data_IF_045211306149
#
_entry.id   IF_045211306149
#
_cell.length_a   1.000
_cell.length_b   1.000
_cell.length_c   1.000
_cell.angle_alpha   90.00
_cell.angle_beta   90.00
_cell.angle_gamma   90.00
#
_symmetry.space_group_name_H-M   'P 1'
#
loop_
_entity.id
_entity.type
_entity.pdbx_description
1 polymer ?
#
# COMPACT_ATOMS: atom_id res chain seq x y z
N UNK A 1 -11.51 0.55 -11.84
CA UNK A 1 -10.55 0.89 -10.64
C UNK A 1 -9.91 2.38 -10.75
N UNK A 2 -9.67 3.07 -10.38
CA UNK A 2 -9.06 4.50 -10.33
C UNK A 2 -8.11 3.94 -11.02
N UNK A 3 -8.02 4.81 -12.17
CA UNK A 3 -7.53 5.03 -13.55
C UNK A 3 -5.77 5.33 -13.09
N UNK A 4 -5.94 6.25 -12.25
CA UNK A 4 -4.30 6.80 -12.37
C UNK A 4 -3.55 6.20 -10.80
N UNK A 5 -4.32 5.69 -10.42
CA UNK A 5 -4.00 5.04 -8.64
C UNK A 5 -3.20 3.48 -9.03
N UNK A 6 -4.50 2.94 -9.77
CA UNK A 6 -3.65 1.41 -9.74
C UNK A 6 -3.04 1.47 -10.84
N UNK A 7 -2.59 2.26 -11.30
CA UNK A 7 -0.94 2.20 -12.01
C UNK A 7 0.39 2.51 -11.02
N UNK A 8 0.13 2.79 -9.93
CA UNK A 8 0.99 3.25 -9.11
C UNK A 8 2.09 1.74 -8.66
N UNK A 9 2.85 1.39 -7.92
CA UNK A 9 3.49 0.74 -7.98
C UNK A 9 4.75 1.34 -6.59
N UNK A 10 3.92 0.71 -5.19
CA UNK A 10 5.39 1.23 -4.20
C UNK A 10 5.78 0.04 -3.71
N UNK A 11 6.73 -0.27 -3.63
CA UNK A 11 7.77 -1.41 -2.77
C UNK A 11 8.88 -0.84 -1.73
N UNK A 12 9.34 -0.97 -0.58
CA UNK A 12 10.42 -0.76 -0.04
C UNK A 12 10.86 -1.94 0.68
N UNK A 13 12.47 -1.68 1.16
CA UNK A 13 13.02 -2.45 1.60
C UNK A 13 13.94 -1.73 2.40
N UNK A 14 14.10 -2.93 3.87
CA UNK A 14 15.02 -2.21 5.08
C UNK A 14 16.31 -2.27 4.44
N UNK A 15 17.00 -1.29 5.05
CA UNK A 15 18.47 -1.57 5.10
C UNK A 15 19.20 -2.11 5.85
N UNK A 16 19.34 -3.66 5.59
CA UNK A 16 20.03 -4.36 6.88
C UNK A 16 20.75 -5.32 6.72
N UNK A 17 22.34 -4.52 5.95
CA UNK A 17 23.50 -4.79 5.40
C UNK A 17 23.13 -5.36 3.91
N UNK A 18 24.28 -5.98 3.60
CA UNK A 18 24.78 -6.35 2.48
C UNK A 18 23.25 -7.09 1.59
N UNK A 19 23.14 -6.92 0.40
CA UNK A 19 22.19 -7.71 -0.43
C UNK A 19 22.60 -9.06 -0.73
N UNK A 20 21.94 -9.90 -1.07
CA UNK A 20 22.71 -11.30 -1.79
C UNK A 20 21.44 -11.95 -2.72
N UNK A 21 21.66 -13.03 -3.11
CA UNK A 21 21.00 -13.92 -4.10
C UNK A 21 19.57 -13.60 -3.94
N UNK A 22 18.86 -14.12 -2.87
CA UNK A 22 17.64 -13.81 -2.49
C UNK A 22 16.86 -12.92 -2.67
N UNK A 23 17.83 -11.20 -2.51
CA UNK A 23 17.17 -10.03 -2.95
C UNK A 23 16.93 -9.55 -4.45
N UNK A 24 18.27 -10.15 -4.96
CA UNK A 24 18.29 -10.50 -6.23
C UNK A 24 16.82 -10.84 -7.19
N UNK A 25 16.94 -12.22 -7.01
CA UNK A 25 16.12 -12.77 -7.09
C UNK A 25 14.40 -12.86 -7.08
N UNK A 26 14.42 -12.64 -5.79
CA UNK A 26 13.19 -12.36 -4.85
C UNK A 26 12.41 -10.98 -5.16
N UNK A 27 13.36 -9.95 -4.94
CA UNK A 27 12.75 -8.77 -5.29
C UNK A 27 13.31 -7.60 -6.67
N UNK A 28 14.74 -7.65 -6.42
CA UNK A 28 15.05 -6.67 -7.81
C UNK A 28 15.20 -6.50 -9.31
N UNK A 29 14.73 -8.31 -9.21
CA UNK A 29 14.88 -8.38 -11.24
C UNK A 29 13.19 -8.40 -11.07
N UNK A 30 12.31 -8.37 -10.39
CA UNK A 30 10.93 -7.54 -10.35
C UNK A 30 11.13 -6.16 -10.66
N UNK A 31 11.71 -5.92 -9.73
CA UNK A 31 11.73 -4.36 -10.00
C UNK A 31 12.19 -3.90 -11.25
N UNK A 32 13.29 -4.63 -11.85
CA UNK A 32 13.58 -4.18 -13.17
C UNK A 32 12.44 -3.79 -14.20
N UNK A 33 11.59 -5.11 -14.07
CA UNK A 33 10.51 -4.83 -15.21
C UNK A 33 9.33 -4.20 -14.80
N UNK A 34 9.58 -4.11 -13.67
CA UNK A 34 8.17 -3.16 -13.04
C UNK A 34 8.15 -1.78 -13.44
N UNK A 35 9.92 -1.08 -13.47
CA UNK A 35 9.97 0.24 -13.80
C UNK A 35 9.19 0.50 -15.35
N UNK A 36 8.80 -0.77 -16.05
CA UNK A 36 9.01 -0.17 -17.38
C UNK A 36 7.56 -0.34 -17.71
N UNK A 37 6.82 -0.86 -16.67
CA UNK A 37 5.12 -1.19 -16.92
C UNK A 37 4.23 -0.43 -16.26
N UNK A 38 4.74 0.15 -15.11
CA UNK A 38 3.98 1.02 -13.94
C UNK A 38 4.44 2.06 -13.42
N UNK A 39 4.00 3.21 -12.91
CA UNK A 39 4.76 4.16 -12.22
C UNK A 39 5.64 3.92 -10.81
N UNK A 40 6.23 3.27 -10.88
CA UNK A 40 7.09 2.46 -9.63
C UNK A 40 7.24 3.82 -8.84
N UNK A 41 7.44 3.43 -7.38
CA UNK A 41 8.30 4.05 -6.19
C UNK A 41 9.02 3.19 -5.43
N UNK A 42 10.30 3.37 -5.16
CA UNK A 42 11.13 2.06 -4.52
C UNK A 42 11.95 2.67 -3.89
N UNK A 43 12.29 2.92 -2.59
CA UNK A 43 12.41 3.23 -1.42
C UNK A 43 12.99 2.46 -0.21
N UNK A 44 14.39 3.13 0.19
CA UNK A 44 15.26 2.30 1.26
C UNK A 44 14.31 2.95 2.61
N UNK A 45 13.93 1.73 3.15
CA UNK A 45 13.01 1.75 4.37
C UNK A 45 14.03 1.86 6.09
N UNK A 46 14.21 3.36 5.84
CA UNK A 46 15.29 3.40 7.03
C UNK A 46 14.61 3.40 8.61
N UNK A 47 13.85 4.40 8.64
CA UNK A 47 12.75 4.17 10.42
C UNK A 47 12.32 2.72 10.32
N UNK A 48 12.07 1.68 9.41
CA UNK A 48 11.49 0.32 9.62
C UNK A 48 13.08 -0.22 10.01
N UNK A 49 13.87 0.20 10.04
CA UNK A 49 15.28 -0.71 10.25
C UNK A 49 15.39 -0.53 11.93
N UNK A 50 15.01 0.66 11.79
CA UNK A 50 15.08 1.23 13.57
C UNK A 50 14.43 0.18 14.82
N UNK A 51 12.87 -0.62 14.20
CA UNK A 51 12.82 -1.12 14.84
C UNK A 51 12.87 -2.28 15.62
N UNK A 52 14.14 -2.72 14.41
CA UNK A 52 14.90 -4.15 15.18
C UNK A 52 16.45 -3.30 15.71
N UNK A 53 16.46 -2.36 15.13
CA UNK A 53 18.40 -1.61 15.02
C UNK A 53 18.31 -0.69 15.59
N UNK A 54 17.65 -0.41 16.60
CA UNK A 54 17.40 1.31 17.92
C UNK A 54 17.98 1.25 18.57
N UNK A 55 19.46 0.17 18.94
CA UNK A 55 20.20 0.45 19.86
C UNK A 55 21.54 -0.05 19.27
N UNK A 56 21.54 -0.09 17.78
CA UNK A 56 22.94 -0.08 16.89
C UNK A 56 22.53 0.25 15.46
N UNK A 57 22.75 1.63 15.62
CA UNK A 57 21.86 2.55 14.32
C UNK A 57 22.95 2.92 13.71
N UNK A 58 24.03 2.70 13.80
CA UNK A 58 25.12 2.85 13.10
C UNK A 58 25.20 2.25 11.81
N UNK A 59 24.86 0.70 11.38
CA UNK A 59 25.39 0.09 10.38
C UNK A 59 24.20 0.84 9.22
N UNK A 60 22.87 1.74 9.64
CA UNK A 60 21.61 1.83 8.92
C UNK A 60 22.51 3.14 7.53
N UNK A 61 23.12 3.72 8.22
CA UNK A 61 23.54 4.77 7.49
C UNK A 61 24.34 4.15 6.11
N UNK A 62 25.37 3.31 6.50
CA UNK A 62 26.00 2.94 5.72
C UNK A 62 24.79 1.64 4.60
N UNK A 63 24.53 1.22 5.03
CA UNK A 63 23.47 -0.07 4.46
C UNK A 63 22.67 0.70 3.68
N UNK A 64 22.02 2.41 3.87
CA UNK A 64 21.19 2.43 3.36
C UNK A 64 22.10 3.29 1.57
N UNK A 65 22.97 3.85 1.93
CA UNK A 65 24.11 3.67 0.18
C UNK A 65 24.61 2.63 0.06
N UNK A 66 24.98 2.07 -0.03
CA UNK A 66 25.21 0.68 -0.38
C UNK A 66 24.01 -0.36 -0.96
N UNK A 67 22.60 -0.37 -0.62
CA UNK A 67 21.89 -0.45 -0.82
C UNK A 67 21.14 0.07 -2.33
N UNK A 68 21.61 1.25 -2.20
CA UNK A 68 20.83 2.12 -3.44
C UNK A 68 22.15 1.90 -4.26
N UNK A 69 23.20 1.93 -4.38
CA UNK A 69 24.33 1.56 -5.30
C UNK A 69 23.76 0.09 -5.58
N UNK A 70 23.68 -0.98 -5.11
CA UNK A 70 23.09 -2.39 -5.62
C UNK A 70 22.14 -2.10 -6.65
N UNK A 71 20.67 -1.56 -5.88
CA UNK A 71 19.57 -0.84 -7.25
C UNK A 71 20.37 -0.49 -8.39
N UNK A 72 21.05 0.61 -8.34
CA UNK A 72 21.27 0.95 -9.68
C UNK A 72 22.06 -0.04 -10.11
N UNK A 73 23.30 -0.63 -9.70
CA UNK A 73 24.05 -1.72 -10.34
C UNK A 73 23.21 -2.97 -11.07
N UNK A 74 22.13 -3.02 -10.63
CA UNK A 74 21.09 -4.05 -11.15
C UNK A 74 20.21 -3.67 -12.08
N UNK A 75 20.32 -2.31 -12.54
CA UNK A 75 19.39 -1.63 -13.92
C UNK A 75 17.73 -1.26 -13.10
N UNK A 76 17.89 -0.45 -11.97
CA UNK A 76 16.96 0.27 -11.56
C UNK A 76 17.24 1.68 -12.15
N UNK A 77 16.37 2.29 -13.30
CA UNK A 77 16.67 3.43 -13.14
C UNK A 77 15.96 4.93 -12.69
N UNK A 78 16.50 5.89 -12.23
CA UNK A 78 15.64 7.02 -11.91
C UNK A 78 15.18 7.32 -12.64
N UNK A 79 15.37 7.56 -13.91
CA UNK A 79 14.18 7.80 -15.27
C UNK A 79 13.14 7.32 -15.36
N UNK A 80 12.86 6.07 -14.47
CA UNK A 80 11.44 5.93 -15.38
C UNK A 80 10.96 5.04 -13.78
N UNK A 81 11.63 5.34 -12.45
CA UNK A 81 10.99 4.55 -10.90
C UNK A 81 12.08 5.67 -10.15
N UNK A 82 10.83 6.49 -9.24
CA UNK A 82 11.12 7.42 -8.32
C UNK A 82 11.82 6.64 -7.07
N UNK A 83 13.13 6.72 -7.11
CA UNK A 83 13.86 6.65 -5.43
C UNK A 83 14.09 7.73 -4.80
N UNK A 84 13.72 6.84 -3.18
CA UNK A 84 14.26 7.86 -2.25
C UNK A 84 14.43 7.30 -0.85
N UNK A 85 14.48 8.00 -0.11
CA UNK A 85 14.90 7.26 1.14
C UNK A 85 14.13 7.31 2.44
N UNK A 86 13.17 6.78 2.93
CA UNK A 86 11.99 7.33 3.71
C UNK A 86 12.35 8.28 5.08
N UNK A 87 13.31 8.51 5.73
CA UNK A 87 13.13 9.68 6.09
C UNK A 87 13.93 10.65 5.89
N UNK A 88 13.71 10.94 4.46
CA UNK A 88 14.17 12.35 3.34
C UNK A 88 12.20 12.68 2.99
N UNK A 89 11.53 12.11 3.29
CA UNK A 89 10.38 12.29 3.49
C UNK A 89 9.61 12.33 4.69
N UNK A 90 9.13 13.94 5.18
CA UNK A 90 8.43 13.68 6.54
C UNK A 90 7.47 13.52 6.47
N UNK A 91 6.71 13.53 5.37
CA UNK A 91 4.83 13.42 5.03
C UNK A 91 5.02 11.84 5.48
N UNK A 92 5.97 10.66 5.46
CA UNK A 92 5.19 9.70 5.70
C UNK A 92 5.14 9.17 7.39
N UNK A 93 5.75 10.07 8.48
CA UNK A 93 5.83 10.41 9.80
C UNK A 93 4.57 11.38 10.23
N UNK A 94 4.29 12.46 9.42
CA UNK A 94 3.05 12.98 9.64
C UNK A 94 1.63 12.39 9.47
N UNK A 95 1.40 11.42 8.07
CA UNK A 95 0.45 10.63 8.02
C UNK A 95 0.48 9.53 8.72
N UNK A 96 2.03 8.87 8.88
CA UNK A 96 2.02 8.18 10.54
C UNK A 96 1.19 8.00 11.59
N UNK A 97 1.56 9.69 12.23
CA UNK A 97 1.14 10.41 13.02
C UNK A 97 -0.55 10.57 13.17
N UNK A 98 -1.14 11.13 12.22
CA UNK A 98 -2.40 11.06 11.82
C UNK A 98 -3.08 9.95 12.15
N UNK A 99 -2.94 9.14 11.45
CA UNK A 99 -3.48 7.48 11.13
C UNK A 99 -3.60 7.29 12.62
N UNK A 100 -2.51 7.56 13.54
CA UNK A 100 -1.99 6.49 15.08
C UNK A 100 -3.32 7.14 15.74
N UNK A 101 -3.95 8.31 15.64
CA UNK A 101 -4.91 8.67 16.54
C UNK A 101 -6.11 7.87 16.59
N UNK A 102 -6.57 7.34 15.45
CA UNK A 102 -8.09 6.94 14.74
C UNK A 102 -7.55 4.75 14.43
N UNK A 103 -6.60 4.67 14.93
CA UNK A 103 -5.85 3.00 14.65
C UNK A 103 -6.20 2.25 16.12
N UNK A 104 -6.90 1.33 16.18
CA UNK A 104 -7.76 0.76 17.22
C UNK A 104 -6.45 -0.02 17.51
N UNK A 105 -5.79 -0.24 18.61
CA UNK A 105 -4.48 -0.76 19.51
C UNK A 105 -4.66 -2.50 18.69
N UNK A 106 -5.73 -3.10 19.05
CA UNK A 106 -6.57 -4.46 18.93
C UNK A 106 -5.96 -4.93 17.60
N UNK A 107 -5.90 -3.93 16.95
CA UNK A 107 -5.69 -4.52 15.21
C UNK A 107 -4.20 -4.48 14.79
N UNK A 108 -3.78 -4.00 15.67
CA UNK A 108 -1.77 -3.85 15.74
C UNK A 108 -1.44 -5.05 16.32
N UNK A 109 -1.93 -5.61 17.63
CA UNK A 109 -2.19 -7.26 18.23
C UNK A 109 -2.48 -8.04 17.65
N UNK A 110 -3.57 -8.23 16.40
CA UNK A 110 -3.68 -9.35 15.57
C UNK A 110 -3.16 -9.44 14.66
N UNK A 111 -2.11 -8.60 14.35
CA UNK A 111 -1.13 -8.78 12.89
C UNK A 111 -0.24 -9.96 12.87
N UNK A 112 0.00 -11.47 11.81
CA UNK A 112 0.12 -12.24 12.65
C UNK A 112 1.64 -12.26 12.77
N UNK A 113 2.87 -12.01 12.36
CA UNK A 113 4.18 -11.41 11.93
C UNK A 113 4.40 -10.78 13.35
N UNK A 114 4.11 -10.16 14.08
CA UNK A 114 4.10 -9.50 15.18
C UNK A 114 4.66 -11.05 16.18
N UNK A 115 3.72 -11.82 16.41
CA UNK A 115 4.09 -12.78 17.77
C UNK A 115 5.27 -13.67 16.82
N UNK A 116 5.60 -13.85 15.46
CA UNK A 116 6.13 -14.90 15.44
C UNK A 116 7.29 -14.40 15.11
N UNK A 117 7.83 -12.85 14.69
CA UNK A 117 9.01 -12.06 14.70
C UNK A 117 9.26 -11.86 16.62
N UNK A 118 8.63 -11.48 17.17
CA UNK A 118 9.16 -11.22 18.92
C UNK A 118 9.06 -13.00 19.42
N UNK A 119 8.98 -14.15 18.88
CA UNK A 119 9.79 -15.64 19.08
C UNK A 119 11.01 -15.91 18.65
N UNK A 120 11.19 -15.36 17.71
CA UNK A 120 12.53 -15.81 16.44
C UNK A 120 13.55 -14.91 16.71
N UNK A 121 13.63 -13.77 17.17
CA UNK A 121 14.38 -12.50 17.39
C UNK A 121 14.68 -12.46 18.99
N UNK A 122 14.57 -13.88 20.24
CA UNK A 122 14.63 -13.57 21.30
C UNK A 122 16.01 -12.63 21.74
N UNK A 123 17.01 -12.47 20.95
CA UNK A 123 18.44 -11.69 21.59
C UNK A 123 17.79 -10.40 21.59
N UNK A 124 16.75 -10.31 20.96
CA UNK A 124 16.45 -8.59 20.67
C UNK A 124 15.75 -8.36 21.85
N UNK A 125 15.07 -7.00 22.19
CA UNK A 125 14.01 -6.37 22.74
C UNK A 125 13.29 -6.01 22.15
N UNK A 126 12.29 -6.66 21.55
CA UNK A 126 11.39 -6.09 20.92
C UNK A 126 9.70 -5.65 21.23
N UNK A 127 9.82 -5.73 22.61
CA UNK A 127 8.94 -5.09 23.18
C UNK A 127 8.36 -3.99 22.66
N UNK A 128 8.42 -2.65 22.19
CA UNK A 128 8.69 -1.70 22.01
C UNK A 128 7.74 -0.82 21.23
N UNK A 129 6.92 -0.02 21.22
CA UNK A 129 5.90 0.61 20.81
C UNK A 129 6.53 0.64 19.08
N UNK A 130 7.77 1.02 18.94
CA UNK A 130 8.17 1.17 17.31
C UNK A 130 7.74 0.25 16.60
N UNK A 131 8.34 -1.31 16.86
CA UNK A 131 8.03 -2.64 16.76
C UNK A 131 6.07 -3.37 16.68
N UNK A 132 5.73 -2.63 17.68
CA UNK A 132 4.27 -3.08 17.32
C UNK A 132 3.29 -2.29 16.43
N UNK A 133 3.75 -0.72 16.13
CA UNK A 133 3.35 0.06 15.11
C UNK A 133 4.18 0.43 14.14
N UNK A 134 5.01 -0.47 13.44
CA UNK A 134 5.36 -0.54 12.21
C UNK A 134 4.72 -0.79 11.14
N UNK A 135 3.49 -1.73 10.97
CA UNK A 135 2.77 -1.86 10.55
C UNK A 135 1.45 -0.85 10.12
N UNK A 136 1.76 0.14 11.17
CA UNK A 136 0.93 1.18 10.64
C UNK A 136 1.68 2.85 10.13
N UNK A 137 2.79 2.65 10.49
CA UNK A 137 4.14 3.17 9.66
C UNK A 137 4.00 2.64 7.96
N UNK A 138 4.31 1.59 7.73
CA UNK A 138 3.94 0.66 6.02
C UNK A 138 2.82 1.50 5.76
N UNK A 139 1.43 0.83 6.47
CA UNK A 139 0.63 1.86 5.59
C UNK A 139 0.36 3.41 5.36
N UNK A 140 0.96 3.96 6.80
CA UNK A 140 1.18 5.38 6.32
C UNK A 140 2.31 5.31 4.69
N UNK A 141 3.57 5.07 4.78
CA UNK A 141 4.18 4.54 3.55
C UNK A 141 3.63 4.20 2.01
N UNK A 142 2.14 3.48 2.18
CA UNK A 142 1.62 3.05 0.69
C UNK A 142 0.99 4.21 0.94
N UNK A 143 0.45 4.61 1.50
CA UNK A 143 -1.14 5.82 1.49
C UNK A 143 -0.75 7.07 1.44
N UNK A 144 0.27 7.65 1.68
CA UNK A 144 0.63 8.47 0.82
C UNK A 144 1.22 9.37 -0.72
N UNK A 145 1.07 7.86 -1.15
CA UNK A 145 1.92 7.73 -2.59
C UNK A 145 0.46 7.28 -3.35
N UNK A 146 -0.82 7.14 -2.90
CA UNK A 146 -1.74 6.60 -2.97
C UNK A 146 -1.46 5.19 -4.28
N UNK A 147 -0.80 4.46 -3.25
CA UNK A 147 -0.37 3.27 -4.00
C UNK A 147 -1.42 2.18 -4.35
N UNK A 148 -1.72 1.74 -5.61
CA UNK A 148 -2.40 0.87 -6.19
C UNK A 148 -1.80 -1.10 -6.16
N UNK A 149 -0.94 -0.78 -6.04
CA UNK A 149 -0.20 -1.92 -6.01
C UNK A 149 1.04 -2.09 -5.27
N UNK A 150 1.31 -3.03 -3.96
CA UNK A 150 2.13 -3.48 -3.68
C UNK A 150 2.78 -4.59 -3.85
N UNK A 151 4.09 -4.55 -4.31
CA UNK A 151 4.51 -5.71 -4.42
C UNK A 151 5.08 -6.77 -3.22
N UNK A 152 4.70 -7.57 -3.05
CA UNK A 152 4.78 -8.61 -1.67
C UNK A 152 4.74 -9.89 -1.89
N UNK A 153 5.62 -10.52 -0.54
CA UNK A 153 5.32 -12.04 -0.39
C UNK A 153 4.39 -12.19 0.07
N UNK A 154 3.44 -13.30 0.16
CA UNK A 154 2.69 -13.91 1.37
C UNK A 154 2.88 -13.91 2.50
N UNK A 155 3.62 -13.55 2.89
CA UNK A 155 3.99 -13.61 4.87
C UNK A 155 3.55 -11.78 5.19
N UNK A 156 3.64 -11.13 4.03
CA UNK A 156 3.41 -9.40 4.22
C UNK A 156 1.69 -9.40 3.65
N UNK A 157 0.89 -10.76 2.84
CA UNK A 157 -0.47 -10.33 2.61
C UNK A 157 -1.39 -9.38 3.86
N UNK A 158 -0.89 -10.02 5.18
CA UNK A 158 -1.70 -9.12 6.27
C UNK A 158 -1.65 -8.16 6.87
N UNK A 159 -0.52 -7.42 6.49
CA UNK A 159 -0.19 -5.71 6.57
C UNK A 159 -0.72 -5.28 5.10
N UNK A 160 -0.94 -5.65 4.01
CA UNK A 160 -1.93 -5.03 2.81
C UNK A 160 -3.30 -5.07 3.58
N UNK A 161 -3.81 -6.30 3.92
CA UNK A 161 -5.08 -6.19 4.63
C UNK A 161 -5.55 -4.72 5.66
N UNK A 162 -4.13 -4.70 6.33
CA UNK A 162 -4.18 -4.20 7.82
C UNK A 162 -4.52 -2.43 6.82
N UNK A 163 -3.78 -2.45 5.73
CA UNK A 163 -3.72 -1.04 5.16
C UNK A 163 -5.27 -1.09 4.92
N UNK A 164 -5.60 -1.87 4.14
CA UNK A 164 -6.94 -2.10 3.46
C UNK A 164 -7.97 -1.16 4.31
N UNK A 165 -8.15 -1.80 5.48
CA UNK A 165 -8.83 -1.74 6.66
C UNK A 165 -8.75 -0.14 7.23
N UNK A 166 -7.54 0.32 7.29
CA UNK A 166 -7.36 1.41 7.84
C UNK A 166 -7.70 2.59 6.64
N UNK A 167 -7.89 1.92 5.24
CA UNK A 167 -8.06 3.31 3.98
C UNK A 167 -9.62 3.77 4.26
N UNK A 168 -10.65 2.50 4.35
CA UNK A 168 -11.41 2.20 4.53
C UNK A 168 -12.34 3.08 5.30
N UNK A 169 -11.74 2.71 7.19
CA UNK A 169 -12.12 3.54 8.32
C UNK A 169 -11.88 4.86 8.17
N UNK A 170 -10.65 5.18 7.79
CA UNK A 170 -10.33 6.89 7.53
C UNK A 170 -11.50 7.42 6.03
N UNK A 171 -11.67 6.65 5.15
CA UNK A 171 -12.57 6.71 4.24
C UNK A 171 -13.71 7.05 5.07
N UNK A 172 -14.43 6.14 5.92
CA UNK A 172 -15.82 5.95 6.39
C UNK A 172 -15.78 6.96 7.62
N UNK A 173 -14.64 7.75 8.09
CA UNK A 173 -14.39 8.46 9.31
C UNK A 173 -14.69 10.14 8.35
N UNK A 174 -13.64 10.21 7.96
CA UNK A 174 -13.59 11.99 7.13
C UNK A 174 -13.90 11.79 5.66
N UNK A 175 -14.79 10.64 4.85
CA UNK A 175 -15.18 10.79 3.75
C UNK A 175 -16.35 11.43 3.27
N UNK A 176 -17.35 11.46 4.66
CA UNK A 176 -18.81 11.90 5.11
C UNK A 176 -18.59 13.27 4.24
N UNK A 177 -19.34 13.77 3.61
CA UNK A 177 -19.80 14.79 2.94
C UNK A 177 -21.53 15.54 3.94
N UNK A 178 -22.09 16.22 4.60
CA UNK A 178 -23.05 16.79 4.78
C UNK A 178 -24.21 16.27 3.79
N UNK A 179 -23.82 16.95 2.67
CA UNK A 179 -24.57 16.65 1.63
C UNK A 179 -24.40 15.58 0.96
N UNK A 180 -23.89 14.35 0.96
CA UNK A 180 -22.82 13.38 0.60
C UNK A 180 -24.07 12.64 -1.11
N UNK A 181 -25.76 11.94 -0.62
CA UNK A 181 -25.86 11.67 -0.82
C UNK A 181 -26.61 12.98 -1.94
N UNK A 182 -27.18 13.98 -1.87
CA UNK A 182 -27.74 15.10 -2.35
C UNK A 182 -26.47 15.49 -3.56
N UNK A 183 -25.31 15.64 -3.38
CA UNK A 183 -24.31 15.57 -3.61
C UNK A 183 -24.12 14.61 -5.12
N UNK A 184 -24.35 13.45 -4.87
CA UNK A 184 -23.87 12.08 -5.70
C UNK A 184 -25.13 12.01 -6.46
N UNK A 185 -26.51 12.14 -6.34
CA UNK A 185 -27.70 12.30 -7.18
C UNK A 185 -27.60 13.66 -8.12
N UNK A 186 -26.93 14.51 -7.56
CA UNK A 186 -26.63 15.40 -8.88
C UNK A 186 -26.10 15.00 -9.35
N UNK A 187 -24.55 14.62 -9.07
CA UNK A 187 -23.58 14.09 -10.35
C UNK A 187 -24.30 12.86 -11.41
N UNK A 188 -24.94 11.74 -10.65
CA UNK A 188 -25.43 11.03 -11.09
C UNK A 188 -26.73 12.01 -12.58
N UNK A 189 -27.54 12.59 -12.18
CA UNK A 189 -28.44 13.09 -13.17
C UNK A 189 -27.44 14.26 -14.19
N UNK A 190 -25.79 14.48 -13.78
CA UNK A 190 -25.02 15.42 -14.90
C UNK A 190 -24.38 14.03 -15.89
N UNK A 191 -24.93 12.75 -15.76
CA UNK A 191 -24.03 11.68 -16.40
C UNK A 191 -25.44 11.56 -17.72
N UNK A 192 -26.72 12.08 -18.02
CA UNK A 192 -27.61 12.57 -18.75
C UNK A 192 -28.52 10.49 -18.46
N UNK A 193 -29.86 10.75 -19.01
CA UNK A 193 -31.33 10.18 -18.35
C UNK A 193 -30.62 8.53 -18.74
N UNK A 194 -30.59 8.36 -19.67
CA UNK A 194 -29.37 6.73 -19.71
C UNK A 194 -28.80 6.20 -19.29
N UNK A 195 -27.31 7.02 -19.20
CA UNK A 195 -26.38 6.54 -17.97
C UNK A 195 -26.95 6.90 -16.60
N UNK A 196 -27.86 7.59 -16.49
CA UNK A 196 -27.80 8.05 -14.73
C UNK A 196 -29.08 6.24 -14.26
N UNK A 197 -29.76 5.92 -15.58
CA UNK A 197 -30.65 4.97 -15.16
C UNK A 197 -29.89 3.89 -14.76
N UNK A 198 -28.67 3.35 -15.93
CA UNK A 198 -27.92 2.03 -15.82
C UNK A 198 -26.83 1.76 -14.67
N UNK A 199 -26.60 2.89 -14.27
CA UNK A 199 -25.62 3.59 -13.09
C UNK A 199 -26.34 3.12 -12.00
N UNK A 200 -28.04 3.80 -11.61
CA UNK A 200 -28.94 3.25 -10.19
C UNK A 200 -29.09 1.68 -10.28
N UNK A 201 -29.23 1.15 -11.62
CA UNK A 201 -29.81 -0.66 -11.87
C UNK A 201 -28.05 -0.87 -11.51
N UNK A 202 -26.75 -0.82 -12.03
CA UNK A 202 -25.81 -1.51 -11.63
C UNK A 202 -25.22 -1.40 -9.98
N UNK A 203 -25.74 -0.29 -9.41
CA UNK A 203 -25.44 0.35 -7.99
C UNK A 203 -26.17 -0.79 -7.25
N UNK A 204 -27.66 -0.69 -7.22
CA UNK A 204 -28.73 -1.86 -7.20
C UNK A 204 -28.58 -3.33 -6.95
N UNK A 205 -27.50 -3.60 -8.30
CA UNK A 205 -27.45 -5.26 -8.51
C UNK A 205 -26.51 -5.24 -7.35
N UNK A 206 -25.19 -4.18 -7.09
CA UNK A 206 -24.21 -4.24 -6.46
C UNK A 206 -24.28 -4.79 -5.08
N UNK A 207 -25.55 -3.39 -4.81
CA UNK A 207 -25.57 -3.51 -3.29
C UNK A 207 -26.51 -4.60 -2.30
N UNK A 208 -27.55 -5.10 -3.76
CA UNK A 208 -28.58 -5.80 -3.25
C UNK A 208 -27.69 -7.46 -3.16
N UNK A 209 -27.15 -7.88 -4.13
CA UNK A 209 -26.65 -9.22 -4.30
C UNK A 209 -25.55 -9.54 -4.84
N UNK A 210 -24.46 -8.06 -4.01
CA UNK A 210 -23.12 -8.39 -3.94
C UNK A 210 -22.15 -8.90 -5.38
N UNK A 211 -22.83 -7.82 -6.42
CA UNK A 211 -22.87 -8.16 -8.16
C UNK A 211 -21.07 -7.41 -8.19
N UNK A 212 -20.07 -8.21 -8.43
CA UNK A 212 -18.75 -7.96 -8.25
C UNK A 212 -18.70 -7.40 -9.86
N UNK A 213 -19.52 -8.37 -10.87
CA UNK A 213 -19.66 -7.17 -12.49
C UNK A 213 -19.83 -6.43 -12.48
N UNK A 214 -21.21 -6.30 -11.85
CA UNK A 214 -21.38 -5.06 -11.74
C UNK A 214 -21.10 -3.55 -11.19
N UNK A 215 -20.43 -3.95 -10.42
CA UNK A 215 -19.37 -2.46 -9.51
C UNK A 215 -18.50 -2.53 -10.50
N UNK A 216 -17.55 -3.37 -11.26
CA UNK A 216 -16.47 -2.73 -12.32
C UNK A 216 -17.16 -2.70 -13.73
N UNK A 217 -18.39 -2.49 -13.89
CA UNK A 217 -19.49 -2.05 -15.05
C UNK A 217 -19.92 -0.93 -14.55
N UNK A 218 -19.86 -0.37 -13.40
CA UNK A 218 -20.29 1.07 -13.10
C UNK A 218 -18.94 1.64 -12.39
N UNK A 219 -17.93 1.34 -12.48
CA UNK A 219 -16.96 1.81 -12.38
C UNK A 219 -16.18 2.55 -13.84
N UNK A 220 -16.11 1.66 -14.50
CA UNK A 220 -15.98 2.12 -15.97
C UNK A 220 -17.02 2.93 -16.55
N UNK A 221 -18.26 2.81 -16.57
CA UNK A 221 -18.92 3.89 -16.88
C UNK A 221 -18.93 5.11 -16.38
N UNK A 222 -18.24 5.02 -15.35
CA UNK A 222 -17.94 6.86 -14.89
C UNK A 222 -16.67 7.12 -14.99
N UNK A 223 -15.82 6.35 -15.11
CA UNK A 223 -14.59 6.73 -16.05
C UNK A 223 -14.28 7.34 -16.93
N UNK A 224 -15.25 6.43 -17.79
CA UNK A 224 -15.71 6.96 -19.04
C UNK A 224 -16.37 8.33 -19.52
N UNK A 225 -16.87 9.01 -18.08
CA UNK A 225 -17.50 10.55 -18.80
C UNK A 225 -16.43 11.20 -18.39
N UNK A 226 -16.77 12.27 -19.87
CA UNK A 226 -15.68 13.21 -19.84
C UNK A 226 -16.20 14.65 -19.10
N UNK A 227 -17.41 14.73 -19.05
CA UNK A 227 -18.39 15.69 -18.91
C UNK A 227 -19.08 15.79 -16.99
N UNK A 228 -17.79 14.77 -16.41
CA UNK A 228 -18.02 14.80 -14.89
C UNK A 228 -16.82 15.25 -14.25
N UNK A 229 -17.07 16.12 -13.64
CA UNK A 229 -15.64 16.84 -12.72
C UNK A 229 -15.20 15.19 -11.82
N UNK A 230 -13.58 15.75 -11.73
CA UNK A 230 -12.98 14.32 -10.99
C UNK A 230 -13.65 14.10 -9.48
N UNK A 231 -13.99 15.36 -8.99
CA UNK A 231 -14.95 15.34 -7.62
C UNK A 231 -16.31 13.89 -7.60
N UNK A 232 -16.60 15.08 -8.56
CA UNK A 232 -18.44 13.81 -9.00
C UNK A 232 -18.08 12.59 -8.93
N UNK A 233 -16.83 12.19 -9.67
CA UNK A 233 -16.29 11.26 -9.83
C UNK A 233 -16.46 10.27 -8.47
N UNK A 234 -15.36 10.77 -7.94
CA UNK A 234 -15.16 10.34 -6.66
C UNK A 234 -16.18 10.13 -5.81
N UNK A 235 -18.07 10.89 -5.75
CA UNK A 235 -18.91 10.90 -5.23
C UNK A 235 -19.46 9.71 -5.36
N UNK A 236 -19.32 9.36 -7.21
CA UNK A 236 -20.15 8.22 -7.54
C UNK A 236 -19.79 7.43 -7.33
N UNK A 237 -18.29 6.91 -7.17
CA UNK A 237 -17.56 5.61 -6.86
C UNK A 237 -17.99 5.53 -5.78
N UNK A 238 -17.84 6.12 -3.90
CA UNK A 238 -17.85 6.58 -2.96
C UNK A 238 -19.48 6.11 -2.78
N UNK A 239 -20.47 6.40 -3.72
CA UNK A 239 -21.97 6.13 -3.62
C UNK A 239 -22.55 4.88 -4.07
N UNK A 240 -21.14 4.21 -5.08
CA UNK A 240 -21.49 2.59 -5.32
C UNK A 240 -21.35 1.75 -4.23
N UNK A 241 -20.42 2.33 -3.10
CA UNK A 241 -20.32 1.38 -2.52
C UNK A 241 -20.70 1.24 -1.14
N UNK A 242 -21.30 2.73 -0.38
CA UNK A 242 -22.25 3.13 0.55
C UNK A 242 -22.51 4.81 -0.04
N UNK A 243 -21.88 5.56 1.38
CA UNK A 243 -22.30 7.00 1.94
C UNK A 243 -20.78 7.49 1.90
N UNK A 244 -19.93 7.59 1.82
CA UNK A 244 -18.68 7.93 1.82
C UNK A 244 -17.62 8.23 0.44
N UNK A 245 -17.19 9.23 0.29
CA UNK A 245 -15.96 9.79 -0.82
C UNK A 245 -14.98 9.33 -0.46
N UNK A 246 -14.18 8.27 -1.60
CA UNK A 246 -12.90 7.93 -1.35
C UNK A 246 -11.76 8.58 -1.47
N UNK A 247 -11.40 8.58 -0.44
CA UNK A 247 -9.98 9.87 0.03
C UNK A 247 -8.57 8.69 -0.22
N UNK A 248 -8.50 7.83 0.47
CA UNK A 248 -7.45 7.00 0.30
C UNK A 248 -7.73 6.16 -0.51
N UNK A 249 -6.86 5.09 -1.20
CA UNK A 249 -7.03 3.65 -1.79
C UNK A 249 -7.25 2.94 -1.65
N UNK A 250 -7.57 1.63 -1.67
CA UNK A 250 -7.28 0.67 -1.11
C UNK A 250 -5.89 -0.91 -1.72
N UNK A 251 -4.92 -0.66 -1.13
CA UNK A 251 -3.86 -1.27 -2.08
C UNK A 251 -4.84 -2.81 -2.22
N UNK A 252 -4.09 -3.38 -3.40
CA UNK A 252 -3.83 -4.59 -3.99
C UNK A 252 -2.74 -5.18 -3.75
N UNK A 253 -2.16 -6.40 -3.03
CA UNK A 253 -1.15 -7.17 -3.23
C UNK A 253 -0.82 -7.58 -4.92
N UNK A 254 0.58 -7.15 -5.08
CA UNK A 254 1.01 -7.67 -6.34
C UNK A 254 2.09 -9.09 -6.12
N UNK A 255 1.04 -9.91 -6.05
CA UNK A 255 1.68 -10.89 -5.55
C UNK A 255 3.60 -11.45 -6.62
N UNK A 256 4.37 -10.92 -6.20
CA UNK A 256 5.91 -11.81 -6.52
C UNK A 256 5.80 -13.44 -6.87
N UNK A 257 6.63 -13.79 -7.96
CA UNK A 257 6.79 -15.32 -7.77
C UNK A 257 7.99 -15.51 -7.69
N UNK A 258 7.82 -16.33 -6.30
CA UNK A 258 8.68 -16.53 -5.48
C UNK A 258 9.85 -17.20 -5.74
N UNK A 259 11.18 -16.95 -6.30
CA UNK A 259 12.55 -17.33 -6.32
C UNK A 259 12.64 -17.90 -4.78
N UNK A 260 12.48 -19.33 -4.42
CA UNK A 260 12.52 -19.32 -3.03
C UNK A 260 13.86 -20.25 -3.72
N UNK A 261 14.64 -19.47 -3.28
CA UNK A 261 16.09 -19.43 -2.66
C UNK A 261 16.83 -20.08 -1.65
N UNK A 262 17.08 -21.07 -1.41
CA UNK A 262 17.44 -21.81 0.29
C UNK A 262 18.41 -21.13 0.76
N UNK A 263 18.54 -20.57 2.00
CA UNK A 263 20.09 -20.29 2.45
C UNK A 263 20.93 -21.61 2.90
N UNK A 264 21.49 -21.42 3.56
CA UNK A 264 22.41 -22.68 4.00
C UNK A 264 21.98 -23.10 5.27
N UNK A 265 21.21 -22.50 5.90
CA UNK A 265 20.23 -22.70 7.03
C UNK A 265 19.41 -23.90 6.22
N UNK A 266 18.95 -23.75 5.62
CA UNK A 266 17.58 -24.08 4.61
C UNK A 266 16.16 -23.45 4.60
N UNK A 267 16.34 -22.07 5.06
CA UNK A 267 15.09 -21.54 5.49
C UNK A 267 15.38 -20.75 4.19
N UNK A 268 14.33 -19.57 4.03
CA UNK A 268 14.80 -18.69 2.86
C UNK A 268 15.54 -17.73 3.11
N UNK A 269 16.53 -17.46 1.85
CA UNK A 269 17.69 -16.89 2.16
C UNK A 269 17.66 -15.37 1.98
N UNK A 270 15.98 -14.72 1.55
CA UNK A 270 16.16 -13.35 1.80
C UNK A 270 15.44 -13.21 3.50
N UNK A 271 15.41 -14.33 4.17
CA UNK A 271 15.35 -13.98 5.28
C UNK A 271 16.18 -14.43 6.69
N UNK A 272 17.18 -15.08 5.96
CA UNK A 272 18.26 -15.71 6.75
C UNK A 272 18.36 -14.46 8.15
N UNK A 273 18.73 -14.77 9.30
CA UNK A 273 18.81 -13.67 10.35
C UNK A 273 20.14 -14.17 11.22
N UNK A 274 21.17 -14.66 10.45
CA UNK A 274 22.63 -14.75 10.27
C UNK A 274 23.32 -14.51 9.46
#
# INVERSE_FOLDING_TARGET
MNSSTSQRVLSGMRPTGLLHLGHLHGVLKNWVNLQHEYQCYFFVADWHALTTEYDNTGIIAQSVWDMIIDWLAVGINPGEATLFIQSKVPEHAELHLLLSMSTPLSWLERIPTYKDQQQKLKDKDLSTYGFLGYPLLQSADILVYKAGLVPVGDDQVAHIEFTRELARRFNHIYGREADFEEKSNEAIRKMGKKNAKLYKDLRKRYQEQGDGEALNTARVLIDNQQNISLGDKKRLWGYLEGETRTILPEPEPLLTAVAKMPGLDGQKMSKSYN
#
